data_IF_289144260262
#
_entry.id   IF_289144260262
#
_cell.length_a   1.000
_cell.length_b   1.000
_cell.length_c   1.000
_cell.angle_alpha   90.00
_cell.angle_beta   90.00
_cell.angle_gamma   90.00
#
_symmetry.space_group_name_H-M   'P 1'
#
loop_
_entity.id
_entity.type
_entity.pdbx_description
1 polymer ?
#
# COMPACT_ATOMS: atom_id res chain seq x y z
N UNK A 1 0.79 -58.32 33.28
CA UNK A 1 0.66 -57.31 32.82
C UNK A 1 0.76 -56.43 31.30
N UNK A 2 -0.46 -56.04 31.35
CA UNK A 2 -0.91 -56.28 29.47
C UNK A 2 -0.92 -54.86 29.47
N UNK A 3 0.22 -54.01 28.58
CA UNK A 3 0.11 -52.89 28.12
C UNK A 3 -1.27 -52.69 27.18
N UNK A 4 -1.78 -51.23 27.45
CA UNK A 4 -2.89 -50.94 26.81
C UNK A 4 -2.09 -50.02 26.17
N UNK A 5 -1.97 -50.04 24.81
CA UNK A 5 -1.59 -48.86 23.38
C UNK A 5 -3.00 -47.69 23.83
N UNK A 6 -3.20 -47.17 24.36
CA UNK A 6 -3.88 -46.26 24.00
C UNK A 6 -3.64 -45.46 22.48
N UNK A 7 -4.38 -45.57 21.49
CA UNK A 7 -4.44 -45.10 20.22
C UNK A 7 -4.86 -43.53 20.58
N UNK A 8 -5.04 -42.88 20.29
CA UNK A 8 -5.34 -41.36 20.25
C UNK A 8 -6.33 -41.37 19.00
N UNK A 9 -7.79 -42.00 18.97
CA UNK A 9 -8.05 -41.47 17.75
C UNK A 9 -8.45 -39.87 17.44
N UNK A 10 -7.81 -39.21 16.66
CA UNK A 10 -7.97 -37.46 16.41
C UNK A 10 -9.00 -37.61 15.01
N UNK A 11 -10.52 -37.57 16.03
CA UNK A 11 -10.85 -37.09 14.72
C UNK A 11 -11.46 -36.05 14.23
N UNK A 12 -10.91 -35.59 13.40
CA UNK A 12 -10.75 -34.16 12.55
C UNK A 12 -12.31 -34.25 12.04
N UNK A 13 -13.73 -33.67 13.01
CA UNK A 13 -14.58 -33.12 12.53
C UNK A 13 -14.28 -32.18 11.36
N UNK A 14 -14.28 -32.34 9.99
CA UNK A 14 -14.94 -31.90 9.09
C UNK A 14 -16.09 -30.76 9.19
N UNK A 15 -16.09 -30.04 9.88
CA UNK A 15 -17.79 -29.21 9.58
C UNK A 15 -17.27 -28.56 8.43
N UNK A 16 -18.56 -29.18 7.59
CA UNK A 16 -18.55 -28.63 6.13
C UNK A 16 -20.03 -27.63 6.81
N UNK A 17 -19.70 -26.39 7.00
CA UNK A 17 -20.66 -25.44 7.63
C UNK A 17 -20.95 -24.62 6.36
N UNK A 18 -21.85 -24.87 5.37
CA UNK A 18 -22.26 -24.07 4.47
C UNK A 18 -22.42 -22.88 5.33
N UNK A 19 -22.06 -22.01 6.51
CA UNK A 19 -21.91 -21.35 6.76
C UNK A 19 -21.83 -19.78 6.30
N UNK A 20 -22.81 -18.99 5.59
CA UNK A 20 -23.03 -17.54 5.56
C UNK A 20 -21.99 -16.97 6.83
N UNK A 21 -21.14 -16.25 6.40
CA UNK A 21 -20.23 -16.11 7.45
C UNK A 21 -19.57 -15.03 6.66
N UNK A 22 -20.11 -14.15 6.24
CA UNK A 22 -19.21 -12.48 7.19
C UNK A 22 -18.51 -12.87 8.58
N UNK A 23 -17.56 -13.26 8.43
CA UNK A 23 -16.35 -13.30 9.60
C UNK A 23 -15.95 -12.47 9.31
N UNK A 24 -15.93 -10.93 9.83
CA UNK A 24 -15.21 -10.01 9.91
C UNK A 24 -13.83 -9.99 10.56
N UNK A 25 -13.29 -10.68 10.37
CA UNK A 25 -11.28 -11.11 11.03
C UNK A 25 -11.32 -9.22 11.49
N UNK A 26 -11.00 -8.95 12.61
CA UNK A 26 -10.02 -7.95 12.87
C UNK A 26 -9.46 -8.03 13.46
N UNK A 27 -7.72 -7.65 12.92
CA UNK A 27 -6.62 -7.95 13.42
C UNK A 27 -6.27 -6.25 14.11
N UNK A 28 -5.53 -6.01 15.42
CA UNK A 28 -5.13 -5.06 15.85
C UNK A 28 -4.04 -5.03 16.10
N UNK A 29 -2.91 -4.24 15.68
CA UNK A 29 -1.33 -4.46 15.92
C UNK A 29 -1.43 -3.06 16.23
N UNK A 30 -0.62 -2.97 17.65
CA UNK A 30 0.04 -1.62 18.26
C UNK A 30 1.84 -1.83 18.59
N UNK A 31 2.51 -1.88 17.67
CA UNK A 31 3.75 -1.88 18.31
C UNK A 31 4.69 -0.64 18.16
N UNK A 32 5.22 -1.30 19.54
CA UNK A 32 6.42 0.46 19.66
C UNK A 32 7.93 0.05 20.17
N UNK A 33 9.14 0.25 19.74
CA UNK A 33 10.69 0.07 19.62
C UNK A 33 11.24 -0.23 18.58
N UNK A 34 12.45 -1.18 18.79
CA UNK A 34 13.28 -1.63 17.37
C UNK A 34 12.98 -3.34 16.70
N UNK A 35 13.49 -2.93 15.52
CA UNK A 35 13.28 -4.58 15.23
C UNK A 35 12.04 -5.57 15.21
N UNK A 36 11.14 -5.03 15.01
CA UNK A 36 10.12 -5.99 15.21
C UNK A 36 10.14 -6.48 13.28
N UNK A 37 9.36 -7.95 13.32
CA UNK A 37 8.95 -8.61 11.98
C UNK A 37 7.51 -9.13 12.39
N UNK A 38 6.45 -8.47 11.69
CA UNK A 38 5.40 -8.58 11.61
C UNK A 38 4.78 -9.31 10.44
N UNK A 39 4.32 -10.87 10.72
CA UNK A 39 3.54 -11.28 9.34
C UNK A 39 2.07 -11.51 9.71
N UNK A 40 1.25 -11.27 8.68
CA UNK A 40 0.07 -10.97 8.83
C UNK A 40 -0.16 -12.22 7.73
N UNK A 41 -0.85 -13.20 7.44
CA UNK A 41 -2.22 -13.82 6.58
C UNK A 41 -3.51 -13.61 6.99
N UNK A 42 -4.30 -13.50 6.15
CA UNK A 42 -5.66 -12.79 6.18
C UNK A 42 -6.65 -13.62 4.47
N UNK A 43 -7.25 -14.71 5.09
CA UNK A 43 -8.04 -15.18 4.15
C UNK A 43 -9.46 -15.50 4.09
N UNK A 44 -10.12 -15.24 3.06
CA UNK A 44 -11.89 -14.67 3.35
C UNK A 44 -12.05 -13.42 2.80
N UNK A 45 -13.43 -12.93 3.16
CA UNK A 45 -14.11 -11.71 2.51
C UNK A 45 -14.33 -10.99 4.05
N UNK A 46 -13.83 -9.48 3.86
CA UNK A 46 -14.11 -8.68 4.29
C UNK A 46 -13.63 -8.26 6.14
N UNK A 47 -12.28 -9.07 5.96
CA UNK A 47 -11.19 -9.11 6.97
C UNK A 47 -10.44 -7.44 7.06
N UNK A 48 -10.23 -7.38 8.16
CA UNK A 48 -10.06 -6.18 8.37
C UNK A 48 -8.66 -6.26 9.46
N UNK A 49 -7.74 -5.74 8.80
CA UNK A 49 -6.44 -4.89 9.17
C UNK A 49 -6.13 -3.66 9.98
N UNK A 50 -5.98 -2.87 11.35
CA UNK A 50 -6.44 -1.95 11.29
C UNK A 50 -7.75 -1.56 11.43
N UNK A 51 -8.11 -1.49 13.42
CA UNK A 51 -9.48 -0.85 13.58
C UNK A 51 -10.08 -1.65 14.03
N UNK A 52 -10.19 -1.52 15.43
CA UNK A 52 -11.36 -1.79 16.55
C UNK A 52 -12.32 -0.73 16.08
N UNK A 53 -13.45 -1.34 15.29
CA UNK A 53 -14.45 -0.37 15.39
C UNK A 53 -14.91 0.10 16.64
N UNK A 54 -14.08 1.01 17.63
CA UNK A 54 -14.29 1.94 18.42
C UNK A 54 -15.50 2.94 18.46
N UNK A 55 -16.58 2.42 18.70
CA UNK A 55 -17.81 3.46 18.18
C UNK A 55 -18.34 4.34 17.12
N UNK A 56 -19.17 3.62 16.20
CA UNK A 56 -19.43 4.77 14.95
C UNK A 56 -18.73 4.40 14.33
N UNK A 57 -17.90 3.84 13.35
CA UNK A 57 -17.24 4.33 12.36
C UNK A 57 -16.43 4.79 12.22
N UNK A 58 -15.42 4.95 13.39
CA UNK A 58 -14.16 4.94 13.22
C UNK A 58 -13.00 3.81 13.26
N UNK A 59 -12.36 3.81 12.20
CA UNK A 59 -11.72 3.11 12.25
C UNK A 59 -9.95 3.39 13.06
N UNK A 60 -9.35 2.49 13.50
CA UNK A 60 -8.06 3.08 14.39
C UNK A 60 -7.15 2.07 13.22
N UNK A 61 -5.71 3.22 13.38
CA UNK A 61 -4.99 2.49 12.19
C UNK A 61 -4.44 0.86 13.22
N UNK A 62 -3.81 0.18 12.34
CA UNK A 62 -2.69 -0.82 12.84
C UNK A 62 -1.36 0.38 12.94
N UNK A 63 -1.36 0.50 14.13
CA UNK A 63 0.08 1.06 14.64
C UNK A 63 1.38 0.93 14.82
N UNK A 64 2.75 1.44 14.18
CA UNK A 64 3.89 0.73 13.97
C UNK A 64 4.86 2.28 14.48
N UNK A 65 5.40 2.18 15.34
CA UNK A 65 6.03 3.18 16.17
C UNK A 65 7.85 2.28 16.34
N UNK A 66 8.62 2.96 15.90
CA UNK A 66 10.16 2.72 15.61
C UNK A 66 11.32 2.72 14.94
N UNK A 67 12.16 1.47 15.08
CA UNK A 67 12.89 1.38 13.79
C UNK A 67 13.45 0.10 13.25
N UNK A 68 13.72 -0.08 11.98
CA UNK A 68 14.13 -1.59 12.00
C UNK A 68 12.61 -2.67 11.60
N UNK A 69 11.79 -2.09 11.14
CA UNK A 69 10.35 -2.80 11.18
C UNK A 69 10.05 -3.29 9.86
N UNK A 70 9.74 -4.85 9.66
CA UNK A 70 9.23 -4.97 8.67
C UNK A 70 8.03 -5.75 8.81
N UNK A 71 6.79 -5.25 8.09
CA UNK A 71 5.72 -5.49 8.13
C UNK A 71 5.43 -6.65 6.44
N UNK A 72 4.74 -7.58 7.00
CA UNK A 72 4.29 -8.70 5.31
C UNK A 72 2.97 -8.77 6.21
N UNK A 73 2.40 -8.66 5.05
CA UNK A 73 0.67 -8.54 4.59
C UNK A 73 -0.27 -9.50 3.53
N UNK A 74 -0.32 -9.96 3.70
CA UNK A 74 -0.50 -11.14 2.92
C UNK A 74 -2.72 -11.39 2.98
N UNK A 75 -3.52 -10.78 2.16
CA UNK A 75 -4.77 -10.66 2.25
C UNK A 75 -5.29 -11.18 0.95
N UNK A 76 -6.13 -12.27 1.36
CA UNK A 76 -6.78 -13.03 -0.26
C UNK A 76 -8.17 -13.52 0.11
N UNK A 77 -9.06 -12.54 -0.71
CA UNK A 77 -9.99 -12.76 -0.86
C UNK A 77 -10.84 -11.15 -1.32
N UNK A 78 -12.31 -10.81 -1.27
CA UNK A 78 -12.79 -10.00 -1.54
C UNK A 78 -13.21 -8.62 -0.31
N UNK A 79 -13.44 -8.04 -0.38
CA UNK A 79 -13.90 -6.44 0.13
C UNK A 79 -13.11 -6.15 1.63
N UNK A 80 -11.57 -7.38 1.84
CA UNK A 80 -10.97 -6.74 2.92
C UNK A 80 -10.45 -5.03 2.81
N UNK A 81 -9.93 -4.87 4.31
CA UNK A 81 -9.58 -3.89 4.44
C UNK A 81 -8.12 -3.81 5.47
N UNK A 82 -6.96 -2.45 4.71
CA UNK A 82 -6.12 -2.59 5.78
C UNK A 82 -6.04 -1.22 5.69
N UNK A 83 -5.55 -0.79 6.67
CA UNK A 83 -5.24 0.69 7.45
C UNK A 83 -4.27 0.58 8.78
N UNK A 84 -2.79 1.58 7.72
CA UNK A 84 -2.18 1.27 8.95
C UNK A 84 -1.53 2.62 8.77
N UNK A 85 -0.85 3.14 10.02
CA UNK A 85 0.06 3.92 10.27
C UNK A 85 0.97 3.92 10.82
N UNK A 86 2.23 4.38 10.24
CA UNK A 86 4.12 4.00 10.76
C UNK A 86 4.68 4.99 10.71
N UNK A 87 5.04 5.18 11.98
CA UNK A 87 5.72 5.83 12.15
C UNK A 87 7.63 5.65 12.38
N UNK A 88 7.94 4.48 11.65
CA UNK A 88 8.62 4.10 11.39
C UNK A 88 10.04 4.65 10.35
N UNK A 89 11.74 4.63 11.18
CA UNK A 89 12.74 4.87 10.30
C UNK A 89 13.07 3.19 9.33
N UNK A 90 13.68 3.11 8.54
CA UNK A 90 14.33 1.90 8.17
C UNK A 90 13.09 0.87 8.05
N UNK A 91 12.02 1.41 7.43
CA UNK A 91 11.18 0.38 7.74
C UNK A 91 10.78 -0.49 6.77
N UNK A 92 10.28 -1.36 6.37
CA UNK A 92 9.90 -2.50 4.81
C UNK A 92 9.11 -3.00 5.10
N UNK A 93 7.68 -2.41 4.14
CA UNK A 93 6.33 -2.92 3.83
C UNK A 93 6.07 -4.62 2.57
N UNK A 94 5.81 -5.16 2.78
CA UNK A 94 5.80 -6.01 2.08
C UNK A 94 4.06 -6.50 1.84
N UNK A 95 3.43 -6.30 0.36
CA UNK A 95 2.14 -5.75 0.90
C UNK A 95 1.52 -6.86 -0.24
N UNK A 96 1.02 -7.87 -0.23
CA UNK A 96 0.05 -8.40 -1.17
C UNK A 96 -1.01 -8.64 -1.11
N UNK A 97 -2.15 -8.84 -2.05
CA UNK A 97 -3.13 -8.25 -1.96
C UNK A 97 -4.23 -9.28 -3.34
N UNK A 98 -4.78 -10.44 -2.74
CA UNK A 98 -5.60 -10.91 -4.11
C UNK A 98 -7.13 -11.03 -3.81
N UNK A 99 -7.47 -10.38 -4.72
CA UNK A 99 -8.96 -10.13 -4.89
C UNK A 99 -9.74 -9.18 -5.38
N UNK A 100 -11.02 -8.72 -4.91
CA UNK A 100 -11.58 -7.39 -5.61
C UNK A 100 -12.11 -6.50 -4.33
N UNK A 101 -12.43 -5.26 -4.99
CA UNK A 101 -12.77 -4.21 -4.24
C UNK A 101 -12.37 -3.90 -2.64
N UNK A 102 -10.85 -4.76 -2.56
CA UNK A 102 -10.26 -4.60 -1.40
C UNK A 102 -9.92 -2.75 -1.15
N UNK A 103 -9.99 -2.04 0.23
CA UNK A 103 -9.30 -1.18 0.36
C UNK A 103 -8.18 -1.10 1.30
N UNK A 104 -6.76 -0.29 0.56
CA UNK A 104 -5.99 -0.32 1.47
C UNK A 104 -5.06 1.37 1.99
N UNK A 105 -5.26 1.67 2.84
CA UNK A 105 -5.08 2.55 3.07
C UNK A 105 -3.40 2.77 4.41
N UNK A 106 -2.25 3.15 3.78
CA UNK A 106 -1.10 3.32 4.13
C UNK A 106 -0.71 4.48 4.46
N UNK A 107 -0.38 5.01 5.66
CA UNK A 107 0.10 6.63 5.93
C UNK A 107 1.04 6.02 6.73
N UNK A 108 2.69 6.53 6.03
CA UNK A 108 3.99 6.55 6.53
C UNK A 108 4.34 8.33 7.19
N UNK A 109 4.22 8.53 8.47
CA UNK A 109 4.92 9.73 8.94
C UNK A 109 3.68 10.71 8.89
N UNK A 110 2.14 10.45 8.95
CA UNK A 110 1.21 11.86 8.89
C UNK A 110 1.13 12.33 9.83
N UNK A 111 2.05 12.59 10.88
CA UNK A 111 1.98 13.51 11.45
C UNK A 111 3.04 13.85 12.92
N UNK A 112 4.05 12.74 12.55
CA UNK A 112 5.22 12.35 13.58
C UNK A 112 6.24 13.64 13.56
N UNK A 113 6.65 14.12 12.33
CA UNK A 113 7.31 15.34 12.78
C UNK A 113 8.69 14.46 11.57
N UNK A 114 8.36 13.92 10.56
CA UNK A 114 9.61 13.71 9.61
C UNK A 114 10.43 12.68 9.95
N UNK A 115 10.03 11.43 10.79
CA UNK A 115 10.29 9.79 10.88
C UNK A 115 10.09 9.24 9.11
N UNK A 116 10.04 7.54 9.78
CA UNK A 116 9.79 6.96 8.08
C UNK A 116 10.89 7.21 6.87
N UNK A 117 12.48 7.70 7.53
CA UNK A 117 13.63 7.91 6.27
C UNK A 117 13.83 6.14 6.50
N UNK A 118 14.42 6.33 5.29
CA UNK A 118 14.95 4.70 4.27
C UNK A 118 13.84 3.81 4.26
N UNK A 119 12.20 4.10 3.84
CA UNK A 119 11.42 3.08 3.82
C UNK A 119 11.22 2.70 2.79
N UNK A 120 11.20 1.06 2.38
CA UNK A 120 11.11 0.40 1.50
C UNK A 120 9.53 -0.04 1.57
N UNK A 121 8.79 -0.17 0.11
CA UNK A 121 7.09 -0.45 -0.20
C UNK A 121 7.04 -1.19 -1.04
N UNK A 122 7.02 -2.78 -1.19
CA UNK A 122 6.77 -3.61 -1.77
C UNK A 122 4.99 -3.75 -2.06
N UNK A 123 4.44 -3.16 -3.01
CA UNK A 123 2.87 -3.82 -3.44
C UNK A 123 2.53 -4.64 -4.44
N UNK A 124 1.97 -5.93 -4.03
CA UNK A 124 1.31 -6.23 -5.14
C UNK A 124 -0.08 -6.47 -5.18
N UNK A 125 -1.10 -6.08 -6.10
CA UNK A 125 -2.11 -6.11 -6.42
C UNK A 125 -3.04 -7.08 -7.54
N UNK A 126 -3.66 -8.25 -7.08
CA UNK A 126 -3.96 -9.09 -7.86
C UNK A 126 -5.58 -9.09 -8.01
N UNK A 127 -6.43 -8.13 -9.67
CA UNK A 127 -7.88 -8.57 -9.23
C UNK A 127 -8.34 -7.28 -9.27
N UNK A 128 -9.43 -6.85 -9.89
CA UNK A 128 -10.63 -5.71 -9.90
C UNK A 128 -11.28 -4.63 -9.11
N UNK A 129 -11.08 -3.25 -9.45
CA UNK A 129 -12.09 -2.56 -8.42
C UNK A 129 -11.36 -2.08 -6.73
N UNK A 130 -10.11 -2.81 -6.38
CA UNK A 130 -9.61 -2.56 -5.38
C UNK A 130 -8.78 -0.95 -5.26
N UNK A 131 -8.84 -0.48 -4.48
CA UNK A 131 -8.50 0.93 -3.98
C UNK A 131 -7.41 0.86 -3.07
N UNK A 132 -6.36 1.78 -3.28
CA UNK A 132 -4.81 1.89 -2.77
C UNK A 132 -4.64 3.38 -2.98
N UNK A 133 -3.88 3.35 -1.28
CA UNK A 133 -3.69 4.81 -0.99
C UNK A 133 -2.80 4.86 -0.28
N UNK A 134 -1.47 5.45 -0.32
CA UNK A 134 -0.42 5.94 0.60
C UNK A 134 -0.17 6.90 0.17
N UNK A 135 0.51 7.51 1.38
CA UNK A 135 0.32 9.01 1.56
C UNK A 135 1.53 8.96 2.86
N UNK A 136 2.72 9.49 2.33
CA UNK A 136 3.96 9.16 3.16
C UNK A 136 4.62 10.94 2.95
N UNK A 137 5.16 11.51 4.13
CA UNK A 137 6.16 12.34 4.57
C UNK A 137 5.02 13.72 4.01
N UNK A 138 3.71 14.16 4.25
CA UNK A 138 3.39 15.32 3.85
C UNK A 138 3.91 16.63 4.16
N UNK A 139 5.06 17.14 4.48
CA UNK A 139 5.69 17.91 4.23
C UNK A 139 6.99 18.46 4.67
N UNK A 140 7.70 17.29 4.56
CA UNK A 140 9.21 17.08 4.91
C UNK A 140 9.67 15.66 4.67
N UNK A 141 11.04 15.26 4.71
CA UNK A 141 11.90 14.44 4.13
C UNK A 141 11.07 12.73 4.43
N UNK A 142 10.90 12.75 3.14
CA UNK A 142 10.94 10.87 3.21
C UNK A 142 12.44 10.69 2.50
N UNK A 143 13.13 10.77 3.09
CA UNK A 143 14.62 10.62 2.21
C UNK A 143 14.48 8.88 2.18
N UNK A 144 15.33 8.48 0.98
CA UNK A 144 15.47 7.16 0.43
C UNK A 144 14.30 6.16 0.26
N UNK A 145 13.06 6.58 0.01
CA UNK A 145 12.00 6.27 -0.41
C UNK A 145 11.79 5.29 -1.45
N UNK A 146 12.10 4.14 -1.89
CA UNK A 146 11.88 2.75 -2.59
C UNK A 146 10.10 2.71 -2.53
N UNK A 147 9.58 2.57 -3.72
CA UNK A 147 8.48 1.88 -4.22
C UNK A 147 8.60 1.19 -5.48
N UNK A 148 8.32 -0.29 -5.65
CA UNK A 148 7.99 -0.96 -6.39
C UNK A 148 6.58 -1.37 -6.53
N UNK A 149 5.98 -1.02 -7.42
CA UNK A 149 4.26 -1.84 -7.03
C UNK A 149 3.95 -2.53 -8.07
N UNK A 150 3.20 -3.60 -8.51
CA UNK A 150 2.76 -4.54 -9.81
C UNK A 150 1.16 -4.62 -9.15
N UNK A 151 0.52 -3.52 -10.10
CA UNK A 151 -0.88 -4.06 -9.93
C UNK A 151 -1.32 -4.21 -11.35
N UNK A 152 -1.77 -5.59 -11.14
CA UNK A 152 -2.30 -6.43 -12.01
C UNK A 152 -4.31 -6.65 -11.95
N UNK A 153 -4.79 -6.16 -13.11
CA UNK A 153 -6.17 -6.56 -13.23
C UNK A 153 -6.85 -4.87 -14.01
N UNK A 154 -8.16 -4.80 -13.49
CA UNK A 154 -9.13 -3.55 -14.09
C UNK A 154 -9.63 -3.08 -12.97
N UNK A 155 -9.79 -1.46 -13.31
CA UNK A 155 -10.58 -0.91 -12.28
C UNK A 155 -10.65 -0.47 -10.87
N UNK A 156 -8.99 -0.15 -10.75
CA UNK A 156 -8.24 -0.23 -9.62
C UNK A 156 -8.04 1.26 -9.79
N UNK A 157 -8.51 1.60 -8.53
CA UNK A 157 -7.95 2.99 -8.37
C UNK A 157 -6.53 3.00 -7.59
N UNK A 158 -5.41 4.12 -7.60
CA UNK A 158 -4.57 4.20 -7.08
C UNK A 158 -4.07 5.49 -6.49
N UNK A 159 -3.70 5.84 -5.60
CA UNK A 159 -3.55 7.17 -4.95
C UNK A 159 -2.28 7.05 -4.43
N UNK A 160 -1.08 8.10 -4.70
CA UNK A 160 0.24 8.25 -3.84
C UNK A 160 0.31 9.84 -3.56
N UNK A 161 0.50 10.50 -2.51
CA UNK A 161 1.09 11.12 -2.08
C UNK A 161 2.14 11.11 -1.76
N UNK A 162 3.70 11.63 -2.05
CA UNK A 162 4.88 11.02 -0.96
C UNK A 162 5.84 12.73 -1.25
N UNK A 163 6.38 12.80 -0.36
CA UNK A 163 7.75 13.50 -0.62
C UNK A 163 8.77 12.50 -1.33
N UNK A 164 9.29 13.50 -2.28
CA UNK A 164 10.17 12.47 -3.32
C UNK A 164 11.51 13.21 -3.26
N UNK A 165 11.94 13.72 -2.17
CA UNK A 165 13.74 13.76 -1.54
C UNK A 165 14.55 12.34 -1.65
N UNK A 166 15.01 12.27 -3.00
CA UNK A 166 15.40 10.76 -2.85
C UNK A 166 15.17 9.83 -3.02
N UNK A 167 13.43 9.83 -3.22
CA UNK A 167 12.05 8.98 -3.67
C UNK A 167 12.85 7.96 -5.14
N UNK A 168 12.96 6.64 -4.91
CA UNK A 168 12.61 5.93 -6.40
C UNK A 168 11.09 5.29 -6.72
N UNK A 169 10.62 5.11 -7.38
CA UNK A 169 9.42 4.65 -7.65
C UNK A 169 8.98 4.04 -8.77
N UNK A 170 8.91 3.04 -8.67
CA UNK A 170 8.08 1.76 -10.08
C UNK A 170 7.17 1.68 -9.79
N UNK A 171 6.36 1.67 -10.59
CA UNK A 171 5.21 1.39 -11.10
C UNK A 171 4.73 0.54 -11.90
N UNK A 172 4.48 -0.58 -11.91
CA UNK A 172 3.77 -1.28 -13.26
C UNK A 172 2.11 -1.94 -12.61
N UNK A 173 1.36 -1.44 -13.85
CA UNK A 173 -0.09 -1.39 -14.27
C UNK A 173 -0.29 -2.39 -15.16
N UNK A 174 -0.64 -3.55 -15.30
CA UNK A 174 -1.41 -4.35 -15.97
C UNK A 174 -2.92 -4.48 -15.71
N UNK A 175 -3.43 -4.09 -17.16
CA UNK A 175 -4.81 -4.05 -16.69
C UNK A 175 -5.63 -2.61 -17.79
N UNK A 176 -7.05 -3.03 -17.51
CA UNK A 176 -8.26 -1.70 -18.50
C UNK A 176 -8.86 -0.65 -17.22
N UNK A 177 -9.29 0.49 -17.71
CA UNK A 177 -9.70 1.25 -17.02
C UNK A 177 -9.32 1.30 -15.34
N UNK A 178 -8.17 1.44 -14.90
CA UNK A 178 -7.37 1.49 -14.07
C UNK A 178 -6.94 3.11 -14.24
N UNK A 179 -7.56 3.90 -12.68
CA UNK A 179 -6.72 5.30 -12.45
C UNK A 179 -5.54 5.36 -11.44
N UNK A 180 -4.80 6.02 -11.87
CA UNK A 180 -3.77 6.21 -11.33
C UNK A 180 -3.34 8.19 -11.04
N UNK A 181 -3.47 8.46 -9.63
CA UNK A 181 -3.03 9.91 -9.26
C UNK A 181 -1.90 9.83 -8.31
N UNK A 182 -1.41 10.31 -8.45
CA UNK A 182 0.19 10.39 -8.13
C UNK A 182 0.50 11.90 -8.20
N UNK A 183 0.75 12.31 -6.94
CA UNK A 183 1.70 13.54 -6.48
C UNK A 183 2.65 13.21 -5.75
N UNK A 184 3.80 13.65 -6.22
CA UNK A 184 4.79 13.86 -5.69
C UNK A 184 5.71 15.32 -5.13
N UNK A 185 5.98 15.50 -4.19
CA UNK A 185 6.73 16.98 -3.16
C UNK A 185 7.63 16.79 -2.75
N UNK A 186 8.83 17.39 -3.55
CA UNK A 186 9.69 17.88 -3.03
C UNK A 186 9.96 19.26 -2.33
N UNK A 187 11.08 19.09 -1.47
CA UNK A 187 10.81 20.63 -0.38
C UNK A 187 11.91 20.93 -0.15
N UNK A 188 13.22 20.40 -0.62
CA UNK A 188 15.02 20.48 -0.50
C UNK A 188 15.15 20.67 -1.11
N UNK A 189 16.85 21.37 -1.66
CA UNK A 189 17.55 21.41 -2.62
C UNK A 189 18.14 20.18 -2.67
N UNK A 190 17.80 19.47 -2.05
CA UNK A 190 18.24 18.21 -2.54
C UNK A 190 17.42 17.10 -3.44
N UNK A 191 16.39 17.17 -2.98
CA UNK A 191 14.93 17.25 -3.79
C UNK A 191 14.79 16.75 -5.26
N UNK A 192 14.61 15.30 -5.39
CA UNK A 192 15.25 14.71 -6.35
C UNK A 192 14.68 13.54 -6.74
N UNK A 193 13.47 13.28 -7.60
CA UNK A 193 12.86 11.99 -7.10
C UNK A 193 13.15 10.89 -8.59
N UNK A 194 13.45 9.73 -8.80
CA UNK A 194 12.49 8.97 -10.26
C UNK A 194 11.30 7.92 -9.76
N UNK A 195 10.93 8.57 -11.03
CA UNK A 195 9.14 8.08 -11.08
C UNK A 195 9.66 6.88 -12.32
N UNK A 196 9.30 6.10 -12.30
CA UNK A 196 8.75 5.29 -13.94
C UNK A 196 7.53 4.25 -13.33
N UNK A 197 6.81 4.85 -14.38
CA UNK A 197 5.70 4.12 -14.68
C UNK A 197 5.39 3.12 -16.07
N UNK A 198 5.32 1.92 -15.88
CA UNK A 198 5.04 1.21 -16.95
C UNK A 198 3.50 0.89 -17.35
N UNK A 199 2.68 0.32 -18.00
CA UNK A 199 1.41 0.70 -18.19
C UNK A 199 0.94 -0.20 -19.27
N UNK A 200 0.26 -1.60 -19.14
CA UNK A 200 -0.54 -2.09 -20.42
C UNK A 200 -2.18 -2.65 -19.89
N UNK A 201 -2.45 -1.96 -21.62
CA UNK A 201 -3.85 -2.36 -21.22
C UNK A 201 -4.32 -1.08 -21.93
N UNK A 202 -5.52 -1.00 -21.86
CA UNK A 202 -6.84 0.35 -22.65
C UNK A 202 -7.66 0.88 -21.09
N UNK A 203 -7.68 2.24 -21.98
CA UNK A 203 -8.81 2.83 -21.11
C UNK A 203 -8.47 3.01 -19.54
N UNK A 204 -7.53 4.13 -19.76
CA UNK A 204 -6.95 5.05 -18.62
C UNK A 204 -6.73 6.41 -17.96
N UNK A 205 -6.67 6.30 -16.62
CA UNK A 205 -6.96 7.76 -16.40
C UNK A 205 -5.64 7.79 -15.41
N UNK A 206 -4.62 8.98 -16.07
CA UNK A 206 -3.74 8.89 -14.86
C UNK A 206 -3.04 10.54 -14.86
N UNK A 207 -2.97 11.05 -13.93
CA UNK A 207 -3.23 12.16 -13.17
C UNK A 207 -1.47 12.46 -12.35
N UNK A 208 -0.53 12.85 -12.99
CA UNK A 208 0.71 12.44 -12.46
C UNK A 208 1.42 14.02 -12.01
N UNK A 209 1.56 14.45 -11.18
CA UNK A 209 2.44 15.68 -10.97
C UNK A 209 3.33 15.43 -9.94
N UNK A 210 4.90 15.55 -10.55
CA UNK A 210 5.63 16.09 -9.77
C UNK A 210 6.25 16.87 -9.47
N UNK A 211 6.21 17.55 -8.60
CA UNK A 211 6.09 19.25 -7.95
C UNK A 211 7.63 19.27 -7.10
N UNK A 212 8.69 19.50 -7.85
CA UNK A 212 9.97 19.64 -7.58
C UNK A 212 10.04 21.04 -7.53
N UNK A 213 11.11 21.52 -6.03
CA UNK A 213 12.24 22.61 -5.97
C UNK A 213 13.41 22.40 -6.76
N UNK A 214 13.23 21.61 -7.35
CA UNK A 214 15.36 21.46 -7.28
C UNK A 214 15.65 20.24 -8.63
N UNK A 215 16.68 20.54 -9.33
CA UNK A 215 17.42 19.42 -10.50
C UNK A 215 17.43 18.04 -9.56
N UNK A 216 17.61 17.10 -11.02
CA UNK A 216 17.86 15.73 -10.87
C UNK A 216 16.02 14.70 -10.93
N UNK A 217 14.87 15.70 -11.06
CA UNK A 217 13.97 14.96 -11.44
C UNK A 217 14.17 13.82 -12.48
N UNK A 218 13.63 12.87 -12.24
CA UNK A 218 13.36 12.06 -13.47
C UNK A 218 11.99 11.73 -13.98
N UNK A 219 11.51 11.45 -15.14
CA UNK A 219 9.69 11.20 -14.49
C UNK A 219 9.79 9.70 -15.94
N UNK A 220 9.60 9.09 -16.45
CA UNK A 220 9.50 8.22 -17.75
C UNK A 220 8.31 7.48 -17.13
N UNK A 221 7.38 7.31 -18.42
CA UNK A 221 6.36 6.75 -18.93
C UNK A 221 6.50 5.94 -19.72
N UNK A 222 6.11 4.96 -19.51
CA UNK A 222 5.63 3.94 -20.69
C UNK A 222 3.89 3.35 -20.42
N UNK A 223 3.41 3.88 -21.41
CA UNK A 223 2.28 3.11 -21.41
C UNK A 223 1.72 2.61 -22.78
N UNK A 224 1.40 1.38 -22.88
CA UNK A 224 0.52 0.34 -24.19
C UNK A 224 -0.71 0.18 -24.06
N UNK A 225 -1.19 0.84 -24.47
CA UNK A 225 -2.88 0.12 -24.87
C UNK A 225 -3.65 1.03 -26.19
N UNK A 226 -4.93 1.32 -26.30
CA UNK A 226 -6.04 1.53 -26.94
C UNK A 226 -6.10 3.02 -26.66
N UNK A 227 -6.65 3.43 -25.66
CA UNK A 227 -7.34 4.55 -25.18
C UNK A 227 -7.08 5.31 -23.86
N UNK A 228 -7.21 5.93 -23.45
CA UNK A 228 -7.03 7.07 -21.82
C UNK A 228 -5.99 7.86 -21.83
N UNK A 229 -6.56 8.70 -20.99
CA UNK A 229 -6.05 10.22 -20.54
C UNK A 229 -4.73 10.24 -19.37
N UNK A 230 -3.48 10.66 -20.11
CA UNK A 230 -2.50 11.09 -19.26
C UNK A 230 -2.24 12.44 -19.07
N UNK A 231 -2.06 12.82 -18.26
CA UNK A 231 -2.17 13.96 -17.76
C UNK A 231 -0.39 13.79 -16.44
N UNK A 232 0.19 15.10 -17.07
CA UNK A 232 1.66 15.08 -16.48
C UNK A 232 2.23 16.25 -16.06
N UNK A 233 2.61 16.80 -14.80
CA UNK A 233 2.96 18.24 -14.98
C UNK A 233 4.21 17.58 -13.92
N UNK A 234 5.26 18.12 -14.55
CA UNK A 234 6.52 18.22 -14.16
C UNK A 234 7.02 19.66 -13.88
N UNK A 235 7.06 20.16 -12.65
CA UNK A 235 6.82 21.48 -12.64
C UNK A 235 8.49 21.83 -11.29
N UNK A 236 9.22 22.58 -11.77
CA UNK A 236 10.29 23.28 -11.01
C UNK A 236 10.24 24.81 -11.01
N UNK A 237 9.16 24.68 -9.85
CA UNK A 237 8.86 26.36 -8.99
C UNK A 237 7.87 26.92 -10.56
N UNK A 238 7.72 26.70 -11.23
CA UNK A 238 6.01 27.19 -12.33
C UNK A 238 5.40 27.28 -11.23
N UNK A 239 4.02 28.35 -12.43
CA UNK A 239 2.71 28.09 -11.85
C UNK A 239 2.04 26.30 -12.06
N UNK A 240 1.22 26.46 -10.91
CA UNK A 240 0.85 24.99 -11.09
C UNK A 240 -0.45 25.02 -12.43
N UNK A 241 0.08 24.05 -13.48
CA UNK A 241 -1.24 23.79 -14.09
C UNK A 241 -2.02 22.43 -13.92
N UNK A 242 -3.51 22.93 -14.41
CA UNK A 242 -4.31 22.25 -14.17
C UNK A 242 -4.27 20.98 -15.08
N UNK A 243 -4.80 19.82 -15.26
CA UNK A 243 -5.20 19.00 -16.49
C UNK A 243 -6.41 19.00 -16.79
#
# INVERSE_FOLDING_TARGET
>A
MKKINKKILLIASFFTSAALYSADNEIYIEQSGATANIDVEQLGISNLIGGLSSSAGSLTPLDLDGTGMTLDINMIGATNKFFGDIYADSFTGLYNFTGSTNLFTIQVDPSNTYGADSSNHNVAVTGAGNTFTLNQGTSAMAATLDLDWIIQGSNNTITSNINIDGATQYIDIDGSDNTLTYTGTGVTASAGGYFYLDQTGGSRTFNIQQLSTQDNDWLKILSTGSSGTICVIQNDQGTSLSC
#
